data_IF_961243552610
#
_entry.id   IF_961243552610
#
_cell.length_a   1.000
_cell.length_b   1.000
_cell.length_c   1.000
_cell.angle_alpha   90.00
_cell.angle_beta   90.00
_cell.angle_gamma   90.00
#
_symmetry.space_group_name_H-M   'P 1'
#
loop_
_entity.id
_entity.type
_entity.pdbx_description
1 polymer ?
#
# COMPACT_ATOMS: atom_id res chain seq x y z
N UNK A 1 36.16 49.42 -67.62
CA UNK A 1 34.72 49.62 -67.11
C UNK A 1 34.60 47.94 -66.39
N UNK A 2 35.57 46.71 -66.73
CA UNK A 2 34.96 45.19 -66.17
C UNK A 2 35.86 45.27 -64.62
N UNK A 3 36.23 46.04 -63.84
CA UNK A 3 37.21 45.61 -62.59
C UNK A 3 35.81 46.08 -61.18
N UNK A 4 35.39 47.09 -62.11
CA UNK A 4 34.56 47.30 -60.92
C UNK A 4 33.36 46.79 -60.56
N UNK A 5 32.91 46.07 -61.69
CA UNK A 5 31.76 44.76 -61.55
C UNK A 5 31.85 43.87 -60.71
N UNK A 6 33.22 43.40 -60.95
CA UNK A 6 33.30 41.63 -60.23
C UNK A 6 33.95 41.69 -58.90
N UNK A 7 33.77 43.12 -58.12
CA UNK A 7 33.90 43.73 -56.97
C UNK A 7 32.74 43.45 -56.29
N UNK A 8 32.07 44.20 -57.10
CA UNK A 8 30.49 43.99 -56.58
C UNK A 8 29.65 42.43 -56.51
N UNK A 9 30.16 41.51 -57.74
CA UNK A 9 29.35 40.41 -57.71
C UNK A 9 30.16 39.48 -56.83
N UNK A 10 31.54 39.76 -56.53
CA UNK A 10 32.18 38.58 -55.48
C UNK A 10 31.44 39.09 -53.77
N UNK A 11 31.54 40.36 -53.77
CA UNK A 11 31.39 40.89 -52.35
C UNK A 11 29.73 40.35 -52.09
N UNK A 12 28.72 40.68 -53.22
CA UNK A 12 26.90 40.07 -53.26
C UNK A 12 27.67 38.19 -53.27
N UNK A 13 28.36 37.22 -53.73
CA UNK A 13 28.37 36.10 -53.37
C UNK A 13 28.49 35.74 -52.28
N UNK A 14 29.89 36.53 -51.49
CA UNK A 14 30.13 35.91 -50.23
C UNK A 14 28.85 36.56 -49.24
N UNK A 15 28.10 37.62 -49.47
CA UNK A 15 27.06 38.19 -48.09
C UNK A 15 25.96 37.08 -48.38
N UNK A 16 25.33 36.18 -49.94
CA UNK A 16 24.50 35.41 -50.00
C UNK A 16 24.70 33.83 -49.15
N UNK A 17 26.34 33.97 -49.21
CA UNK A 17 26.80 32.50 -48.52
C UNK A 17 27.43 32.54 -47.22
N UNK A 18 27.17 33.81 -46.98
CA UNK A 18 27.24 33.56 -45.38
C UNK A 18 25.52 33.24 -44.66
N UNK A 19 24.73 34.16 -45.28
CA UNK A 19 23.54 34.29 -45.44
C UNK A 19 22.79 32.16 -45.32
N UNK A 20 23.09 31.48 -45.99
CA UNK A 20 23.00 30.20 -45.83
C UNK A 20 23.65 29.49 -44.54
N UNK A 21 24.41 29.64 -44.08
CA UNK A 21 25.07 29.22 -43.25
C UNK A 21 24.15 29.57 -42.17
N UNK A 22 22.89 30.04 -41.79
CA UNK A 22 22.32 30.31 -40.35
C UNK A 22 20.82 29.23 -40.32
N UNK A 23 20.74 28.53 -41.94
CA UNK A 23 19.10 27.83 -41.69
C UNK A 23 19.80 26.17 -41.41
N UNK A 24 20.64 26.04 -39.93
CA UNK A 24 20.87 24.90 -39.24
C UNK A 24 19.55 24.66 -39.08
N UNK A 25 18.32 23.84 -39.57
CA UNK A 25 17.28 23.65 -39.29
C UNK A 25 17.58 22.68 -37.96
N UNK A 26 17.89 23.25 -37.03
CA UNK A 26 17.69 21.76 -35.37
C UNK A 26 15.91 21.43 -35.74
N UNK A 27 15.93 20.15 -36.53
CA UNK A 27 14.73 19.71 -36.19
C UNK A 27 14.43 19.94 -34.88
N UNK A 28 13.20 20.68 -34.25
CA UNK A 28 12.94 19.75 -33.22
C UNK A 28 12.68 18.04 -33.03
N UNK A 29 13.78 17.51 -32.23
CA UNK A 29 13.69 16.28 -31.93
C UNK A 29 12.82 16.06 -31.52
N UNK A 30 11.54 14.77 -32.23
CA UNK A 30 10.55 14.56 -31.40
C UNK A 30 10.75 14.64 -29.60
N UNK A 31 10.30 14.71 -28.97
CA UNK A 31 10.34 14.12 -27.74
C UNK A 31 10.37 12.20 -28.06
N UNK A 32 11.35 11.67 -26.89
CA UNK A 32 11.42 10.58 -27.22
C UNK A 32 10.16 9.75 -26.70
N UNK A 33 9.31 9.54 -28.02
CA UNK A 33 8.11 8.72 -28.02
C UNK A 33 8.66 7.63 -26.68
N UNK A 34 7.69 7.67 -26.29
CA UNK A 34 8.34 6.83 -24.93
C UNK A 34 8.43 5.26 -25.41
N UNK A 35 9.41 5.11 -25.48
CA UNK A 35 9.95 3.62 -25.76
C UNK A 35 8.83 2.90 -24.96
N UNK A 36 7.85 2.40 -25.39
CA UNK A 36 7.19 0.87 -24.98
C UNK A 36 7.92 0.06 -24.68
N UNK A 37 8.95 0.71 -23.47
CA UNK A 37 9.55 -0.36 -22.57
C UNK A 37 9.11 -2.02 -22.71
N UNK A 38 9.56 -3.07 -23.49
CA UNK A 38 8.31 -4.08 -23.50
C UNK A 38 8.40 -4.26 -22.09
N UNK A 39 7.44 -4.49 -21.69
CA UNK A 39 6.55 -4.57 -20.17
C UNK A 39 7.57 -5.96 -19.54
N UNK A 40 7.92 -5.07 -18.75
CA UNK A 40 9.13 -6.18 -17.55
C UNK A 40 8.96 -7.22 -17.77
N UNK A 41 9.18 -8.97 -17.86
CA UNK A 41 8.66 -9.94 -18.03
C UNK A 41 8.23 -10.11 -16.23
N UNK A 42 7.32 -9.87 -15.94
CA UNK A 42 7.02 -9.81 -14.50
C UNK A 42 6.20 -10.49 -13.96
N UNK A 43 6.39 -11.59 -13.50
CA UNK A 43 5.07 -13.09 -12.82
C UNK A 43 3.95 -11.96 -12.55
N UNK A 44 3.17 -13.31 -13.31
CA UNK A 44 1.44 -12.25 -12.84
C UNK A 44 1.49 -12.41 -11.14
N UNK A 45 1.70 -13.10 -10.32
CA UNK A 45 1.42 -12.69 -8.93
C UNK A 45 1.94 -10.95 -8.57
N UNK A 46 3.34 -10.64 -9.82
CA UNK A 46 3.56 -9.21 -9.24
C UNK A 46 2.60 -8.22 -9.78
N UNK A 47 1.88 -8.40 -10.46
CA UNK A 47 0.74 -7.60 -11.18
C UNK A 47 -0.92 -7.69 -10.77
N UNK A 48 -0.88 -9.09 -10.14
CA UNK A 48 -2.34 -9.34 -9.98
C UNK A 48 -1.90 -10.10 -8.21
N UNK A 49 -2.96 -9.87 -7.04
CA UNK A 49 -2.65 -10.70 -5.83
C UNK A 49 -3.11 -11.93 -6.29
N UNK A 50 -2.66 -13.05 -6.09
CA UNK A 50 -3.16 -14.26 -6.01
C UNK A 50 -4.20 -14.72 -4.96
N UNK A 51 -5.58 -15.39 -5.53
CA UNK A 51 -6.82 -15.47 -4.80
C UNK A 51 -6.07 -16.48 -3.66
N UNK A 52 -6.91 -16.47 -2.58
CA UNK A 52 -7.01 -17.20 -1.34
C UNK A 52 -7.18 -18.81 -1.60
N UNK A 53 -5.78 -19.45 -1.66
CA UNK A 53 -5.78 -20.90 -1.29
C UNK A 53 -5.42 -21.59 -0.28
N UNK A 54 -5.93 -23.08 0.13
CA UNK A 54 -5.73 -23.60 0.90
C UNK A 54 -5.47 -23.27 1.95
N UNK A 55 -6.46 -22.60 2.65
CA UNK A 55 -6.84 -21.87 3.82
C UNK A 55 -5.53 -20.65 3.92
N UNK A 56 -4.60 -20.24 3.23
CA UNK A 56 -3.67 -18.94 3.38
C UNK A 56 -4.22 -18.11 2.23
N UNK A 57 -3.98 -16.55 2.71
CA UNK A 57 -3.90 -15.41 2.42
C UNK A 57 -2.79 -14.47 1.84
N UNK A 58 -2.97 -14.27 0.16
CA UNK A 58 -1.97 -13.93 -0.49
C UNK A 58 -1.67 -12.19 0.03
N UNK A 59 -0.68 -11.68 0.07
CA UNK A 59 -0.31 -10.39 -0.35
C UNK A 59 0.46 -10.03 -0.99
N UNK A 60 0.65 -8.83 -1.99
CA UNK A 60 1.74 -8.68 -2.91
C UNK A 60 2.45 -7.34 -1.73
N UNK A 61 3.63 -7.20 -1.81
CA UNK A 61 4.48 -5.86 -1.13
C UNK A 61 5.45 -5.69 -2.86
N UNK A 62 5.17 -4.03 -2.63
CA UNK A 62 6.00 -3.45 -3.94
C UNK A 62 6.62 -2.49 -3.31
N UNK A 63 7.66 -2.12 -3.40
CA UNK A 63 9.06 -1.21 -2.45
C UNK A 63 9.17 0.21 -3.59
N UNK A 64 9.24 1.06 -2.58
CA UNK A 64 9.98 2.39 -3.41
C UNK A 64 11.27 1.48 -4.59
N UNK A 65 11.61 2.71 -5.19
CA UNK A 65 12.98 2.84 -5.70
C UNK A 65 14.02 3.15 -4.44
N UNK A 66 14.65 2.17 -4.42
CA UNK A 66 15.62 2.48 -3.43
C UNK A 66 17.32 2.19 -4.31
N UNK A 67 18.03 2.97 -3.83
CA UNK A 67 19.54 2.80 -4.53
C UNK A 67 20.54 1.08 -3.91
N UNK A 68 20.41 0.57 -2.82
CA UNK A 68 20.50 -0.60 -2.63
C UNK A 68 19.19 -1.88 -2.86
N UNK A 69 19.89 -3.29 -3.18
CA UNK A 69 18.65 -4.13 -3.33
C UNK A 69 18.38 -4.39 -1.82
N UNK A 70 18.80 -4.62 -0.92
CA UNK A 70 18.41 -5.01 0.46
C UNK A 70 17.58 -3.59 1.26
N UNK A 71 17.59 -2.54 0.62
CA UNK A 71 16.51 -1.61 1.16
C UNK A 71 15.36 -1.44 0.52
N UNK A 72 15.30 -1.77 -0.99
CA UNK A 72 14.11 -2.28 -2.11
C UNK A 72 13.40 -3.78 -1.16
N UNK A 73 14.06 -4.65 -1.09
CA UNK A 73 13.79 -6.20 -0.29
C UNK A 73 12.84 -5.91 1.00
N UNK A 74 13.45 -4.99 1.74
CA UNK A 74 13.06 -4.70 3.07
C UNK A 74 11.85 -3.90 3.13
N UNK A 75 12.02 -3.08 2.46
CA UNK A 75 10.84 -1.74 2.26
C UNK A 75 9.65 -3.20 1.32
N UNK A 76 9.56 -3.52 0.39
CA UNK A 76 9.06 -4.30 -0.50
C UNK A 76 7.88 -5.59 1.00
N UNK A 77 8.80 -5.95 1.74
CA UNK A 77 8.53 -6.54 2.84
C UNK A 77 7.63 -5.87 3.58
N UNK A 78 8.35 -4.38 4.33
CA UNK A 78 7.08 -3.59 4.75
C UNK A 78 5.78 -3.21 4.61
N UNK A 79 5.88 -3.23 2.76
CA UNK A 79 4.50 -3.27 2.48
C UNK A 79 3.56 -4.19 2.27
N UNK A 80 4.02 -5.13 2.10
CA UNK A 80 3.24 -6.60 2.20
C UNK A 80 2.62 -6.80 3.88
N UNK A 81 2.94 -6.32 4.35
CA UNK A 81 2.71 -6.37 6.11
C UNK A 81 1.38 -5.27 6.08
N UNK A 82 2.04 -4.23 5.76
CA UNK A 82 0.99 -3.02 6.08
C UNK A 82 0.00 -3.25 4.94
N UNK A 83 -0.20 -3.94 3.87
CA UNK A 83 -1.71 -4.30 3.55
C UNK A 83 -2.00 -5.13 4.13
N UNK A 84 -1.20 -6.42 4.70
CA UNK A 84 -2.11 -7.44 5.47
C UNK A 84 -2.93 -6.75 6.97
N UNK A 85 -1.97 -6.05 7.17
CA UNK A 85 -2.86 -5.04 8.73
C UNK A 85 -4.04 -4.31 8.13
N UNK A 86 -3.68 -3.91 6.96
CA UNK A 86 -4.98 -2.67 6.34
C UNK A 86 -6.03 -3.43 5.99
N UNK A 87 -6.07 -4.59 5.60
CA UNK A 87 -6.70 -5.81 5.62
C UNK A 87 -7.65 -5.80 6.37
N UNK A 88 -7.01 -6.66 7.79
CA UNK A 88 -7.40 -6.67 8.49
C UNK A 88 -8.29 -5.57 9.63
N UNK A 89 -7.50 -4.32 9.35
CA UNK A 89 -8.07 -3.45 9.71
C UNK A 89 -9.92 -2.90 9.42
N UNK A 90 -9.72 -2.80 7.27
CA UNK A 90 -10.87 -2.48 6.85
C UNK A 90 -12.20 -3.59 6.92
N UNK A 91 -11.73 -5.30 7.04
CA UNK A 91 -12.44 -5.82 7.00
C UNK A 91 -13.17 -6.21 9.03
N UNK A 92 -12.48 -5.87 9.76
CA UNK A 92 -12.77 -6.00 11.14
C UNK A 92 -13.96 -4.22 11.27
N UNK A 93 -13.50 -3.65 10.24
CA UNK A 93 -14.56 -2.34 10.66
C UNK A 93 -15.49 -2.86 9.47
N UNK A 94 -15.38 -3.08 8.87
CA UNK A 94 -16.76 -3.56 8.34
C UNK A 94 -17.88 -4.53 9.42
N UNK A 95 -17.37 -5.71 9.37
CA UNK A 95 -18.31 -6.32 10.43
C UNK A 95 -18.55 -6.17 11.60
N UNK A 96 -17.71 -5.35 12.33
CA UNK A 96 -17.74 -4.30 13.91
C UNK A 96 -18.91 -3.22 13.65
N UNK A 97 -19.14 -2.39 12.67
CA UNK A 97 -20.29 -1.48 12.56
C UNK A 97 -21.86 -2.21 12.25
N UNK A 98 -21.35 -3.06 11.74
CA UNK A 98 -22.89 -3.39 11.27
C UNK A 98 -23.62 -4.48 13.10
N UNK A 99 -22.83 -5.34 13.48
CA UNK A 99 -23.18 -5.63 14.79
C UNK A 99 -23.17 -4.71 15.87
N UNK A 100 -22.39 -3.47 15.75
CA UNK A 100 -22.71 -1.97 16.83
C UNK A 100 -23.81 -1.72 16.35
N UNK A 101 -24.57 -1.69 15.50
CA UNK A 101 -25.95 -1.63 15.41
C UNK A 101 -26.96 -1.77 16.28
N UNK A 102 -27.02 -3.18 16.47
CA UNK A 102 -27.67 -4.40 17.01
C UNK A 102 -27.79 -3.84 18.65
N UNK A 103 -26.07 -3.32 19.12
CA UNK A 103 -25.63 -3.01 20.49
C UNK A 103 -25.92 -1.47 21.27
N UNK A 104 -26.87 -0.89 20.28
CA UNK A 104 -27.21 0.92 19.87
C UNK A 104 -25.91 1.52 19.90
N UNK A 105 -24.43 1.15 19.79
CA UNK A 105 -23.05 1.31 20.34
C UNK A 105 -23.06 2.24 18.71
N UNK A 106 -22.56 3.64 19.27
CA UNK A 106 -21.96 4.48 18.47
C UNK A 106 -20.59 4.05 17.25
N UNK A 107 -21.01 4.73 16.11
CA UNK A 107 -19.65 4.38 15.06
C UNK A 107 -18.51 5.02 15.62
N UNK A 108 -18.80 5.93 16.60
CA UNK A 108 -17.11 6.46 16.92
C UNK A 108 -16.35 5.56 18.07
N UNK A 109 -17.35 5.48 18.91
CA UNK A 109 -17.29 4.56 20.07
C UNK A 109 -16.00 2.74 19.37
N UNK A 110 -16.50 2.52 18.16
CA UNK A 110 -16.22 1.43 17.40
C UNK A 110 -15.04 1.63 16.84
N UNK A 111 -14.92 2.76 16.19
CA UNK A 111 -13.68 3.34 15.63
C UNK A 111 -12.55 3.42 16.28
N UNK A 112 -12.52 3.95 17.24
CA UNK A 112 -12.00 4.32 18.27
C UNK A 112 -11.33 2.75 19.26
N UNK A 113 -11.83 2.04 19.44
CA UNK A 113 -11.59 0.42 19.99
C UNK A 113 -10.84 -0.47 18.85
N UNK A 114 -11.36 -0.06 17.44
CA UNK A 114 -10.58 -0.91 16.22
C UNK A 114 -9.09 0.03 15.72
N UNK A 115 -9.58 1.58 15.63
CA UNK A 115 -8.43 1.91 15.37
C UNK A 115 -7.62 2.16 16.50
N UNK A 116 -7.82 2.06 17.89
CA UNK A 116 -7.08 1.76 18.93
C UNK A 116 -5.23 1.33 18.72
N UNK A 117 -4.75 2.14 19.22
CA UNK A 117 -3.28 1.64 19.34
C UNK A 117 -3.44 0.46 19.78
N UNK A 118 -3.38 -0.46 20.82
CA UNK A 118 -3.44 -1.66 21.06
C UNK A 118 -4.22 -2.74 20.37
N UNK A 119 -5.31 -2.15 20.32
CA UNK A 119 -5.85 -3.00 18.52
C UNK A 119 -4.73 -3.27 17.76
N UNK A 120 -4.42 -2.16 17.25
CA UNK A 120 -3.72 -1.87 15.94
C UNK A 120 -2.22 -2.93 16.01
N UNK A 121 -1.25 -2.94 17.53
CA UNK A 121 0.23 -3.52 17.96
C UNK A 121 -0.53 -4.85 18.05
N UNK A 122 -1.47 -5.38 18.67
CA UNK A 122 -1.87 -6.86 18.38
C UNK A 122 -1.88 -7.52 16.96
N UNK A 123 -2.75 -7.04 16.55
CA UNK A 123 -2.63 -7.15 14.80
C UNK A 123 -1.24 -7.46 14.32
N UNK A 124 -0.40 -6.32 13.97
CA UNK A 124 0.68 -5.42 13.81
C UNK A 124 1.70 -6.81 13.74
N UNK A 125 1.65 -7.39 15.52
CA UNK A 125 2.61 -8.17 16.08
C UNK A 125 2.17 -9.23 15.46
N UNK A 126 0.81 -9.77 15.07
CA UNK A 126 0.77 -11.35 14.89
C UNK A 126 1.04 -11.68 13.52
N UNK A 127 0.84 -10.44 12.86
CA UNK A 127 0.63 -10.18 10.82
C UNK A 127 2.50 -10.25 10.63
N UNK A 128 3.17 -9.90 11.68
CA UNK A 128 4.63 -9.51 10.83
C UNK A 128 5.19 -10.82 11.31
N UNK A 129 5.13 -11.57 12.35
CA UNK A 129 5.43 -12.85 13.00
C UNK A 129 4.64 -14.03 12.05
N UNK A 130 4.22 -13.99 11.36
CA UNK A 130 3.22 -15.15 10.77
C UNK A 130 3.59 -15.09 8.96
N UNK A 131 3.34 -13.82 8.96
CA UNK A 131 3.49 -13.17 7.51
C UNK A 131 4.99 -13.58 7.01
N UNK A 132 5.03 -14.83 5.56
CA UNK A 132 6.07 -15.49 5.03
C UNK A 132 6.09 -15.10 3.90
N UNK A 133 7.50 -14.53 3.36
CA UNK A 133 7.86 -14.47 2.16
C UNK A 133 7.72 -15.66 1.32
N UNK A 134 7.45 -16.09 -0.03
CA UNK A 134 6.94 -16.81 -0.67
C UNK A 134 8.10 -16.69 -1.89
N UNK A 135 7.72 -15.81 -2.67
CA UNK A 135 8.98 -14.92 -3.83
C UNK A 135 9.21 -13.82 -3.93
N UNK A 136 10.32 -13.83 -4.67
CA UNK A 136 10.69 -12.41 -4.73
C UNK A 136 10.88 -12.39 -6.22
N UNK A 137 10.82 -11.07 -6.92
CA UNK A 137 11.24 -10.57 -8.20
C UNK A 137 11.49 -9.00 -8.03
N UNK A 138 12.46 -8.59 -8.99
CA UNK A 138 13.45 -7.15 -8.78
C UNK A 138 13.31 -6.68 -10.31
N UNK A 139 13.12 -5.25 -10.16
CA UNK A 139 13.68 -4.48 -11.29
C UNK A 139 14.68 -3.70 -11.32
N UNK A 140 15.65 -3.87 -12.39
CA UNK A 140 16.71 -2.75 -11.73
C UNK A 140 16.47 -1.47 -12.89
N UNK A 141 16.20 -0.12 -12.43
CA UNK A 141 16.01 1.39 -12.58
C UNK A 141 17.29 1.76 -12.70
N UNK A 142 17.16 3.05 -13.80
CA UNK A 142 18.22 3.72 -13.65
C UNK A 142 18.79 4.52 -12.36
N UNK A 143 17.66 4.73 -11.53
CA UNK A 143 17.92 5.39 -10.13
C UNK A 143 17.87 3.92 -8.95
N UNK A 144 18.07 2.72 -8.97
CA UNK A 144 18.14 1.99 -8.21
C UNK A 144 17.19 0.75 -8.53
N UNK A 145 17.05 -0.11 -7.24
CA UNK A 145 16.22 -1.32 -7.22
C UNK A 145 14.39 -1.04 -7.20
N UNK A 146 13.65 -1.78 -7.58
CA UNK A 146 12.54 -2.01 -7.07
C UNK A 146 12.27 -3.32 -7.05
N UNK A 147 11.75 -4.12 -5.87
CA UNK A 147 11.33 -5.34 -5.38
C UNK A 147 10.11 -5.27 -5.12
N UNK A 148 9.30 -6.58 -5.82
CA UNK A 148 8.23 -7.22 -5.55
C UNK A 148 8.36 -8.47 -4.29
N UNK A 149 7.21 -8.55 -3.83
CA UNK A 149 7.44 -9.88 -2.36
C UNK A 149 5.72 -10.65 -2.50
N UNK A 150 5.61 -11.52 -3.03
CA UNK A 150 4.29 -12.37 -2.33
C UNK A 150 4.61 -13.17 -1.50
N UNK A 151 3.75 -12.35 -0.20
CA UNK A 151 3.56 -13.20 0.77
C UNK A 151 2.18 -13.71 1.27
N UNK A 152 2.29 -14.92 2.01
CA UNK A 152 1.05 -16.06 2.67
C UNK A 152 1.12 -15.37 4.07
N UNK A 153 0.00 -15.78 4.33
CA UNK A 153 -0.37 -15.91 5.89
C UNK A 153 -1.92 -16.84 6.34
N UNK A 154 -1.71 -17.59 6.93
CA UNK A 154 -2.87 -18.28 7.43
C UNK A 154 -4.14 -17.73 7.68
N UNK A 155 -4.89 -17.66 7.13
CA UNK A 155 -6.40 -17.10 7.30
C UNK A 155 -6.97 -17.64 9.23
N UNK A 156 -6.67 -18.62 9.34
CA UNK A 156 -6.78 -18.67 10.77
C UNK A 156 -6.16 -17.69 11.71
N UNK A 157 -4.95 -17.63 11.58
CA UNK A 157 -3.68 -16.22 11.95
C UNK A 157 -4.38 -14.93 11.99
N UNK A 158 -5.17 -14.52 10.91
CA UNK A 158 -5.71 -13.54 10.95
C UNK A 158 -6.83 -13.80 11.66
N UNK A 159 -8.06 -14.05 11.62
CA UNK A 159 -9.37 -14.59 12.18
C UNK A 159 -8.89 -14.33 13.54
N UNK A 160 -7.93 -15.43 14.33
CA UNK A 160 -7.39 -15.71 15.67
C UNK A 160 -6.88 -14.39 15.98
N UNK A 161 -6.00 -13.59 15.44
CA UNK A 161 -5.76 -12.14 16.00
C UNK A 161 -6.81 -11.11 16.42
N UNK A 162 -7.55 -11.14 15.38
CA UNK A 162 -8.99 -10.43 15.67
C UNK A 162 -10.13 -10.69 17.04
N UNK A 163 -10.00 -11.89 16.80
CA UNK A 163 -10.65 -12.75 18.14
C UNK A 163 -10.24 -11.99 19.00
N UNK A 164 -8.79 -12.45 19.12
CA UNK A 164 -7.90 -12.31 20.39
C UNK A 164 -8.16 -10.80 20.85
N UNK A 165 -7.80 -9.43 19.77
CA UNK A 165 -7.86 -8.44 20.15
C UNK A 165 -9.97 -8.21 21.36
N UNK A 166 -10.87 -8.57 20.05
CA UNK A 166 -12.24 -8.31 20.76
C UNK A 166 -11.83 -8.95 22.02
N UNK A 167 -11.65 -10.40 22.41
CA UNK A 167 -11.52 -10.70 24.03
C UNK A 167 -10.86 -10.03 24.96
N UNK A 168 -10.33 -9.24 24.60
CA UNK A 168 -9.05 -8.31 25.14
C UNK A 168 -9.91 -6.99 25.33
N UNK A 169 -10.60 -6.47 24.16
CA UNK A 169 -11.33 -5.44 24.69
C UNK A 169 -12.71 -5.90 25.81
N UNK A 170 -13.13 -6.92 25.29
CA UNK A 170 -14.24 -7.35 26.50
C UNK A 170 -13.98 -7.18 27.91
N UNK A 171 -12.58 -7.84 28.17
CA UNK A 171 -12.12 -8.04 29.52
C UNK A 171 -12.02 -6.24 30.02
N UNK A 172 -11.40 -5.52 29.08
CA UNK A 172 -11.50 -4.28 29.63
C UNK A 172 -12.58 -3.23 29.62
N UNK A 173 -13.66 -3.98 28.90
CA UNK A 173 -15.32 -3.17 29.08
C UNK A 173 -15.79 -3.43 30.10
N UNK A 174 -15.68 -5.31 30.13
CA UNK A 174 -16.22 -5.54 31.44
C UNK A 174 -15.66 -4.87 32.94
N UNK A 175 -13.89 -4.40 33.16
CA UNK A 175 -13.63 -3.99 33.98
C UNK A 175 -14.07 -2.44 34.18
N UNK A 176 -14.33 -1.70 33.30
CA UNK A 176 -14.73 -0.44 33.55
C UNK A 176 -16.22 -0.45 33.97
N UNK A 177 -16.94 -1.82 33.23
CA UNK A 177 -18.72 -1.53 33.82
C UNK A 177 -18.43 -1.64 35.22
N UNK A 178 -17.33 -2.56 36.15
CA UNK A 178 -16.95 -2.47 37.30
C UNK A 178 -16.85 -1.60 38.34
N UNK A 179 -16.00 -0.26 37.75
CA UNK A 179 -15.02 0.38 38.02
C UNK A 179 -16.47 1.81 37.91
N UNK A 180 -17.55 1.55 37.18
CA UNK A 180 -18.10 2.85 37.08
C UNK A 180 -19.34 3.09 38.18
N UNK A 181 -19.52 4.96 38.27
CA UNK A 181 -19.88 5.49 39.24
C UNK A 181 -21.48 5.91 39.17
N UNK A 182 -21.45 5.21 38.01
CA UNK A 182 -23.16 5.62 37.30
C UNK A 182 -23.38 4.73 36.58
N UNK A 183 -25.01 4.68 36.57
CA UNK A 183 -25.64 3.11 35.90
C UNK A 183 -25.12 3.24 34.45
N UNK A 184 -25.46 4.70 34.04
CA UNK A 184 -25.35 4.54 32.69
C UNK A 184 -24.35 4.31 31.84
N UNK A 185 -22.97 4.71 32.73
CA UNK A 185 -21.34 4.36 32.45
C UNK A 185 -21.33 2.69 32.58
N UNK A 186 -22.00 2.30 33.31
CA UNK A 186 -22.00 0.62 33.74
C UNK A 186 -22.79 0.08 32.59
N UNK A 187 -24.29 0.37 32.41
CA UNK A 187 -24.61 -0.28 31.32
C UNK A 187 -24.20 -0.34 29.57
N UNK A 188 -23.38 1.29 29.57
CA UNK A 188 -22.59 1.51 28.13
C UNK A 188 -21.12 0.20 28.26
N UNK A 189 -20.52 0.10 29.48
CA UNK A 189 -19.42 -0.67 29.25
C UNK A 189 -20.00 -2.45 29.15
N UNK A 190 -21.00 -2.51 29.81
CA UNK A 190 -21.73 -4.02 29.58
C UNK A 190 -21.95 -4.37 28.52
N UNK A 191 -23.01 -3.06 27.67
CA UNK A 191 -23.19 -2.87 25.96
C UNK A 191 -22.30 -3.64 24.95
N UNK A 192 -20.90 -2.39 25.35
CA UNK A 192 -19.88 -2.89 24.77
C UNK A 192 -18.95 -4.20 24.98
N UNK A 193 -18.87 -4.98 26.44
CA UNK A 193 -18.33 -6.09 26.44
C UNK A 193 -19.51 -7.03 26.19
N UNK A 194 -20.69 -6.82 25.78
CA UNK A 194 -21.53 -8.16 25.08
C UNK A 194 -20.87 -7.71 23.45
N UNK A 195 -20.80 -6.86 22.80
CA UNK A 195 -20.45 -6.54 21.67
C UNK A 195 -19.15 -7.19 21.25
N UNK A 196 -18.20 -7.42 22.14
CA UNK A 196 -16.85 -8.00 22.16
C UNK A 196 -17.03 -8.93 22.08
N UNK A 197 -18.08 -9.59 23.11
CA UNK A 197 -17.98 -11.50 23.02
C UNK A 197 -18.38 -11.52 22.27
N UNK A 198 -19.71 -11.68 21.11
CA UNK A 198 -20.21 -11.65 20.48
C UNK A 198 -19.23 -12.06 19.03
N UNK A 199 -18.52 -10.63 18.83
CA UNK A 199 -17.24 -10.91 17.86
C UNK A 199 -16.22 -11.64 17.72
N UNK A 200 -15.97 -11.73 19.00
CA UNK A 200 -14.86 -13.11 19.25
C UNK A 200 -15.35 -13.97 19.35
N UNK A 201 -16.77 -14.22 19.45
CA UNK A 201 -17.10 -16.23 19.47
C UNK A 201 -17.70 -15.94 17.53
N UNK A 202 -18.12 -15.38 17.37
CA UNK A 202 -18.50 -15.43 15.81
C UNK A 202 -17.51 -14.93 14.57
N UNK A 203 -16.46 -15.40 15.09
CA UNK A 203 -15.30 -14.89 14.32
C UNK A 203 -15.23 -13.77 13.26
N UNK A 204 -14.13 -14.13 12.04
CA UNK A 204 -14.14 -12.92 11.11
C UNK A 204 -13.97 -13.52 9.99
N UNK A 205 -13.58 -14.62 9.65
CA UNK A 205 -13.18 -15.18 8.22
C UNK A 205 -13.38 -16.40 8.47
N UNK A 206 -14.77 -16.77 7.35
CA UNK A 206 -15.22 -18.43 7.50
C UNK A 206 -14.28 -19.22 7.07
#
# INVERSE_FOLDING_TARGET
MKVQSMKKAAAQLFTVLALLALVGCAMPTPPPEPQSQSKPDRPDWAMTEPDDEDGMKHFVGVSAVYSTEQSARDNAYEKATERAVQFLGNFAKGKSLRMAKTFGLKADTINETIGGREFQKQVYGAVSRQLKAKQWYYEIKSDGYIYFVLTRIPISVLDDSLKNAHANAEKDARKRSKDANTAAAKEQALNEAEFHSQMSKDGFMD
#
